data_IF_676536014137
#
_entry.id   IF_676536014137
#
_cell.length_a   1.000
_cell.length_b   1.000
_cell.length_c   1.000
_cell.angle_alpha   90.00
_cell.angle_beta   90.00
_cell.angle_gamma   90.00
#
_symmetry.space_group_name_H-M   'P 1'
#
loop_
_entity.id
_entity.type
_entity.pdbx_description
1 polymer ?
#
# COMPACT_ATOMS: atom_id res chain seq x y z
N UNK A 1 -0.40 1.93 10.77
CA UNK A 1 -0.57 3.13 11.06
C UNK A 1 -2.22 2.99 10.77
N UNK A 2 -3.25 3.80 11.02
CA UNK A 2 -4.56 4.03 10.38
C UNK A 2 -4.59 4.74 9.58
N UNK A 3 -5.40 4.83 8.57
CA UNK A 3 -5.63 5.62 7.46
C UNK A 3 -6.44 6.79 7.82
N UNK A 4 -6.10 8.50 8.04
CA UNK A 4 -6.71 9.62 7.92
C UNK A 4 -8.07 10.00 7.52
N UNK A 5 -9.11 10.10 8.16
CA UNK A 5 -10.29 10.05 7.97
C UNK A 5 -10.84 11.45 7.47
N UNK A 6 -10.52 12.11 6.30
CA UNK A 6 -10.84 13.28 6.20
C UNK A 6 -11.73 12.58 4.90
N UNK A 7 -13.31 13.13 5.62
CA UNK A 7 -14.64 12.79 4.95
C UNK A 7 -14.25 13.86 3.63
N UNK A 8 -14.61 12.75 2.56
CA UNK A 8 -14.84 12.67 1.56
C UNK A 8 -16.10 13.61 0.71
N UNK A 9 -15.58 14.90 0.18
CA UNK A 9 -16.66 15.61 -0.81
C UNK A 9 -15.94 15.31 -2.68
N UNK A 10 -17.28 14.64 -2.65
CA UNK A 10 -17.77 14.04 -4.32
C UNK A 10 -16.58 14.20 -5.09
N UNK A 11 -15.82 13.54 -5.54
CA UNK A 11 -14.55 13.82 -6.69
C UNK A 11 -14.96 12.75 -7.60
N UNK A 12 -14.64 13.07 -9.43
CA UNK A 12 -14.93 11.97 -10.41
C UNK A 12 -14.36 10.70 -10.31
N UNK A 13 -15.45 9.61 -10.49
CA UNK A 13 -14.82 8.16 -10.52
C UNK A 13 -13.74 7.71 -11.18
N UNK A 14 -13.21 7.21 -10.48
CA UNK A 14 -11.47 6.55 -10.66
C UNK A 14 -11.84 5.46 -12.13
N UNK A 15 -10.80 5.08 -12.79
CA UNK A 15 -10.92 4.48 -13.91
C UNK A 15 -10.58 3.08 -13.31
N UNK A 16 -11.05 2.18 -13.51
CA UNK A 16 -10.53 0.98 -13.04
C UNK A 16 -11.08 -0.31 -14.46
N UNK A 17 -9.72 -1.15 -15.04
CA UNK A 17 -9.49 -1.67 -16.21
C UNK A 17 -9.27 -2.96 -15.91
N UNK A 18 -9.93 -3.74 -15.26
CA UNK A 18 -10.02 -5.17 -15.14
C UNK A 18 -10.93 -5.35 -14.19
N UNK A 19 -11.40 -7.06 -14.49
CA UNK A 19 -12.68 -7.23 -13.85
C UNK A 19 -12.31 -8.09 -12.42
N UNK A 20 -11.14 -8.39 -12.44
CA UNK A 20 -10.83 -9.12 -11.26
C UNK A 20 -10.07 -7.58 -9.95
N UNK A 21 -9.72 -6.43 -10.53
CA UNK A 21 -9.88 -5.10 -10.42
C UNK A 21 -11.12 -4.35 -9.25
N UNK A 22 -11.96 -4.66 -10.13
CA UNK A 22 -13.41 -4.03 -9.71
C UNK A 22 -13.86 -4.99 -8.45
N UNK A 23 -13.58 -6.17 -8.59
CA UNK A 23 -13.60 -6.99 -7.60
C UNK A 23 -13.49 -6.64 -6.08
N UNK A 24 -11.52 -6.54 -6.29
CA UNK A 24 -10.99 -6.02 -4.92
C UNK A 24 -11.08 -4.85 -4.56
N UNK A 25 -11.56 -3.82 -5.54
CA UNK A 25 -12.21 -2.15 -5.23
C UNK A 25 -13.34 -2.56 -4.35
N UNK A 26 -14.20 -4.07 -4.73
CA UNK A 26 -15.48 -3.77 -3.82
C UNK A 26 -14.88 -4.27 -2.52
N UNK A 27 -14.19 -5.20 -2.23
CA UNK A 27 -13.97 -5.87 -1.32
C UNK A 27 -13.08 -4.89 -0.36
N UNK A 28 -12.46 -3.87 -0.53
CA UNK A 28 -11.56 -2.82 0.21
C UNK A 28 -13.05 -2.09 0.51
N UNK A 29 -14.21 -1.21 -0.18
CA UNK A 29 -14.99 -1.00 0.36
C UNK A 29 -15.90 -1.73 1.52
N UNK A 30 -16.08 -2.88 1.45
CA UNK A 30 -16.65 -3.62 2.34
C UNK A 30 -15.92 -3.79 3.75
N UNK A 31 -15.06 -3.25 3.77
CA UNK A 31 -14.70 -3.83 5.52
C UNK A 31 -13.46 -2.31 5.88
N UNK A 32 -14.36 -2.04 7.01
CA UNK A 32 -14.29 -0.79 7.58
C UNK A 32 -13.04 -0.28 7.59
N UNK A 33 -11.45 -1.07 8.11
CA UNK A 33 -10.57 -1.12 7.96
C UNK A 33 -9.14 -0.36 6.69
N UNK A 34 -10.62 -1.08 6.11
CA UNK A 34 -9.73 -0.48 4.53
C UNK A 34 -10.66 -0.20 3.59
N UNK A 35 -11.96 0.60 4.10
CA UNK A 35 -12.96 1.30 3.07
C UNK A 35 -12.31 2.53 2.91
N UNK A 36 -11.52 2.85 3.42
CA UNK A 36 -10.66 4.57 3.44
C UNK A 36 -9.74 4.34 1.72
N UNK A 37 -8.94 3.40 2.03
CA UNK A 37 -8.27 2.88 0.68
C UNK A 37 -9.24 3.31 -0.86
N UNK A 38 -10.42 2.63 -0.69
CA UNK A 38 -11.22 2.53 -1.81
C UNK A 38 -11.59 4.13 -1.88
N UNK A 39 -11.85 5.46 -0.77
CA UNK A 39 -13.04 6.49 -0.87
C UNK A 39 -11.36 6.95 -1.28
N UNK A 40 -10.30 6.99 -0.48
CA UNK A 40 -9.11 7.84 -1.81
C UNK A 40 -8.74 7.82 -3.18
N UNK A 41 -9.12 6.34 -3.59
CA UNK A 41 -8.63 6.08 -4.33
C UNK A 41 -10.14 6.60 -5.89
N UNK A 42 -11.38 6.66 -5.33
CA UNK A 42 -12.50 7.44 -5.96
C UNK A 42 -12.35 8.87 -5.77
N UNK A 43 -11.66 9.61 -4.42
CA UNK A 43 -11.73 11.05 -4.23
C UNK A 43 -10.45 11.46 -5.22
N UNK A 44 -9.31 10.91 -5.29
CA UNK A 44 -8.15 11.69 -6.22
C UNK A 44 -8.15 10.97 -7.59
N UNK A 45 -8.89 10.37 -8.18
CA UNK A 45 -9.47 9.95 -9.45
C UNK A 45 -8.34 9.02 -9.71
N UNK A 46 -7.73 8.09 -8.69
CA UNK A 46 -6.76 7.50 -8.98
C UNK A 46 -6.92 6.33 -9.91
N UNK A 47 -6.24 6.21 -11.26
CA UNK A 47 -6.12 4.84 -11.45
C UNK A 47 -5.96 3.83 -11.36
N UNK A 48 -6.86 2.49 -11.38
CA UNK A 48 -6.24 1.13 -11.01
C UNK A 48 -6.23 0.15 -12.19
N UNK A 49 -5.25 -0.07 -12.68
CA UNK A 49 -5.32 -1.18 -14.12
C UNK A 49 -3.66 -1.93 -13.75
N UNK A 50 -3.79 -2.79 -14.57
CA UNK A 50 -2.90 -3.93 -14.98
C UNK A 50 -1.90 -3.02 -15.70
N UNK A 51 -0.55 -3.00 -15.68
CA UNK A 51 0.47 -2.55 -16.16
C UNK A 51 1.80 -4.16 -16.63
N UNK A 52 1.98 -3.91 -17.64
CA UNK A 52 3.80 -4.66 -17.45
C UNK A 52 4.77 -3.43 -16.47
N UNK A 53 4.91 -4.14 -15.49
CA UNK A 53 6.34 -3.73 -14.67
C UNK A 53 7.63 -3.63 -14.94
N UNK A 54 7.55 -4.20 -16.08
CA UNK A 54 9.45 -4.96 -16.65
C UNK A 54 9.65 -3.66 -16.94
N UNK A 55 9.09 -3.03 -17.59
CA UNK A 55 9.25 -1.79 -18.54
C UNK A 55 9.54 -0.24 -17.29
N UNK A 56 9.57 -0.46 -16.33
CA UNK A 56 10.33 0.44 -15.46
C UNK A 56 11.18 -0.65 -14.96
N UNK A 57 11.47 -1.78 -14.99
CA UNK A 57 12.75 -2.46 -14.18
C UNK A 57 12.57 -3.10 -12.75
N UNK A 58 11.16 -3.08 -12.75
CA UNK A 58 10.03 -3.88 -11.53
C UNK A 58 9.71 -4.91 -11.44
N UNK A 59 10.49 -6.06 -12.44
CA UNK A 59 9.88 -7.07 -12.56
C UNK A 59 8.69 -7.85 -11.55
N UNK A 60 9.77 -7.91 -10.38
CA UNK A 60 9.41 -8.72 -9.50
C UNK A 60 8.28 -8.21 -8.66
N UNK A 61 7.85 -6.89 -8.94
CA UNK A 61 6.96 -6.11 -8.15
C UNK A 61 5.46 -6.56 -8.26
N UNK A 62 4.59 -6.35 -7.15
CA UNK A 62 3.09 -7.05 -7.50
C UNK A 62 2.63 -5.69 -8.00
N UNK A 63 2.45 -4.58 -7.29
CA UNK A 63 2.19 -3.43 -7.35
C UNK A 63 3.54 -2.14 -7.35
N UNK A 64 2.53 -1.20 -7.88
CA UNK A 64 2.88 0.04 -7.64
C UNK A 64 2.26 1.58 -8.02
N UNK A 65 2.55 2.26 -6.84
CA UNK A 65 2.27 3.56 -6.90
C UNK A 65 3.09 4.57 -7.74
N UNK A 66 2.37 4.86 -9.17
CA UNK A 66 2.82 5.61 -10.03
C UNK A 66 2.41 7.11 -9.64
N UNK A 67 2.93 7.78 -9.30
CA UNK A 67 2.53 9.55 -8.79
C UNK A 67 2.37 10.61 -10.12
N UNK A 68 3.21 10.21 -11.15
CA UNK A 68 3.42 10.88 -12.05
C UNK A 68 2.14 10.52 -13.29
N UNK A 69 1.53 9.56 -13.17
CA UNK A 69 0.38 8.85 -13.71
C UNK A 69 -0.91 9.18 -13.04
N UNK A 70 -0.71 8.92 -11.63
CA UNK A 70 -1.62 8.87 -10.86
C UNK A 70 -2.58 7.97 -10.95
N UNK A 71 -1.45 7.22 -10.86
CA UNK A 71 -1.74 5.25 -11.53
C UNK A 71 -1.76 4.56 -10.18
N UNK A 72 -2.32 3.77 -9.47
CA UNK A 72 -1.50 2.46 -9.01
C UNK A 72 -1.92 1.24 -10.11
N UNK A 73 -0.45 1.05 -10.30
CA UNK A 73 -0.16 -0.66 -11.33
C UNK A 73 -0.56 -1.72 -10.79
N UNK A 74 -1.13 -2.78 -11.25
CA UNK A 74 -0.78 -4.01 -10.76
C UNK A 74 0.32 -4.74 -12.08
N UNK A 75 0.91 -5.41 -11.50
CA UNK A 75 1.54 -6.11 -12.38
C UNK A 75 0.80 -7.08 -13.16
N UNK A 76 0.49 -7.49 -14.34
CA UNK A 76 0.18 -8.23 -15.46
C UNK A 76 0.16 -9.96 -14.96
N UNK A 77 1.71 -10.07 -14.24
CA UNK A 77 1.75 -11.35 -13.93
C UNK A 77 0.64 -11.91 -13.05
N UNK A 78 -0.09 -10.91 -12.32
CA UNK A 78 -1.25 -10.89 -11.51
C UNK A 78 -2.32 -11.02 -11.92
N UNK A 79 -2.63 -10.44 -13.01
CA UNK A 79 -4.12 -10.32 -13.85
C UNK A 79 -5.51 -11.56 -13.12
N UNK A 80 -4.82 -13.22 -13.24
CA UNK A 80 -5.71 -13.96 -12.85
C UNK A 80 -5.55 -14.48 -11.87
N UNK A 81 -5.32 -13.26 -10.55
CA UNK A 81 -5.29 -13.64 -8.91
C UNK A 81 -6.30 -13.57 -8.28
N UNK A 82 -6.29 -13.90 -7.43
CA UNK A 82 -7.28 -13.31 -6.62
C UNK A 82 -7.84 -12.37 -6.56
N UNK A 83 -9.12 -11.92 -6.00
CA UNK A 83 -9.24 -10.77 -5.93
C UNK A 83 -9.19 -10.11 -4.48
N UNK A 84 -9.12 -10.84 -3.75
CA UNK A 84 -8.27 -10.76 -2.19
C UNK A 84 -6.97 -10.70 -2.33
N UNK A 85 -5.97 -10.86 -3.37
CA UNK A 85 -4.55 -10.38 -3.09
C UNK A 85 -4.66 -8.96 -3.93
N UNK A 86 -5.47 -9.22 -4.97
CA UNK A 86 -5.90 -8.06 -5.63
C UNK A 86 -6.01 -6.57 -4.56
N UNK A 87 -6.75 -6.66 -3.99
CA UNK A 87 -7.22 -6.17 -2.54
C UNK A 87 -5.72 -5.79 -1.83
N UNK A 88 -5.37 -6.60 -1.23
CA UNK A 88 -4.03 -6.12 -0.55
C UNK A 88 -3.33 -5.70 -1.60
N UNK A 89 -2.87 -6.14 -2.42
CA UNK A 89 -1.71 -4.65 -3.42
C UNK A 89 -2.24 -3.59 -3.68
N UNK A 90 -3.60 -3.21 -3.92
CA UNK A 90 -4.13 -2.08 -3.60
C UNK A 90 -4.17 -1.29 -2.71
N UNK A 91 -4.31 -1.98 -1.49
CA UNK A 91 -4.05 -1.09 -0.26
C UNK A 91 -2.75 -0.83 -0.01
N UNK A 92 -1.45 -1.76 -0.65
CA UNK A 92 -0.52 -0.86 -0.08
C UNK A 92 -0.43 0.10 -0.90
N UNK A 93 -0.59 0.04 -2.30
CA UNK A 93 -0.17 0.77 -3.26
C UNK A 93 -1.00 2.60 -2.77
N UNK A 94 -2.14 1.99 -2.12
CA UNK A 94 -3.21 3.49 -1.63
C UNK A 94 -2.41 4.09 -0.68
N UNK A 95 -1.62 3.30 0.19
CA UNK A 95 -0.74 3.53 1.37
C UNK A 95 0.43 4.86 0.75
N UNK A 96 1.16 4.62 -0.07
CA UNK A 96 1.87 5.35 -0.90
C UNK A 96 1.11 6.68 -1.46
N UNK A 97 0.34 6.48 -2.18
CA UNK A 97 -0.82 7.49 -2.81
C UNK A 97 -1.23 8.59 -1.35
N UNK A 98 -1.29 7.83 -0.13
CA UNK A 98 -1.95 8.45 0.45
C UNK A 98 -0.70 9.71 1.66
N UNK A 99 0.06 9.17 1.49
CA UNK A 99 1.61 9.92 1.75
C UNK A 99 1.99 10.97 0.91
N UNK A 100 1.88 10.64 -0.60
CA UNK A 100 1.82 11.73 -1.67
C UNK A 100 0.71 12.61 -1.53
N UNK A 101 -0.40 12.38 -1.20
CA UNK A 101 -1.57 13.25 -0.64
C UNK A 101 -1.53 14.17 0.36
N UNK A 102 -1.09 13.63 1.43
CA UNK A 102 -1.40 13.76 2.51
C UNK A 102 0.08 13.93 3.45
N UNK A 103 1.14 14.29 3.13
CA UNK A 103 2.18 14.20 3.61
C UNK A 103 2.63 14.91 5.16
N UNK A 104 1.83 16.06 5.47
CA UNK A 104 1.80 16.81 6.69
C UNK A 104 0.70 15.84 7.74
N UNK A 105 0.37 15.36 7.54
CA UNK A 105 -0.76 14.29 8.16
C UNK A 105 0.87 13.06 9.08
N UNK A 106 0.93 12.59 7.69
CA UNK A 106 2.07 11.19 8.05
C UNK A 106 3.65 11.73 8.75
N UNK A 107 3.63 13.03 8.52
CA UNK A 107 4.91 14.15 9.19
C UNK A 107 4.34 13.39 10.55
N UNK A 108 2.93 14.61 11.02
CA UNK A 108 2.51 14.52 12.35
C UNK A 108 2.68 12.93 13.32
N UNK A 109 1.81 12.31 12.52
CA UNK A 109 1.40 11.03 13.10
C UNK A 109 2.59 9.89 13.43
N UNK A 110 3.62 10.14 12.50
CA UNK A 110 5.36 9.24 12.74
C UNK A 110 5.76 10.39 13.90
N UNK A 111 6.07 11.42 14.06
CA UNK A 111 6.32 12.32 15.01
C UNK A 111 5.62 11.99 16.09
N UNK A 112 4.33 11.90 16.56
CA UNK A 112 3.37 11.35 17.54
C UNK A 112 3.93 9.82 18.19
N UNK A 113 3.73 8.99 16.97
CA UNK A 113 4.55 7.75 17.11
C UNK A 113 6.50 7.68 17.61
N UNK A 114 7.19 8.87 17.35
CA UNK A 114 8.27 8.57 17.49
C UNK A 114 8.91 9.95 17.91
N UNK A 115 8.84 10.50 19.20
CA UNK A 115 8.98 11.89 19.78
C UNK A 115 10.32 11.86 19.73
N UNK A 116 11.12 11.14 19.90
CA UNK A 116 12.67 11.33 19.68
C UNK A 116 13.16 11.96 17.80
N UNK A 117 12.16 12.20 17.05
CA UNK A 117 12.42 12.66 15.83
C UNK A 117 11.85 14.30 16.13
N UNK A 118 12.50 14.67 14.92
CA UNK A 118 12.29 15.99 14.38
C UNK A 118 11.16 16.04 13.14
N UNK A 119 10.94 17.29 12.54
CA UNK A 119 9.99 17.23 10.76
C UNK A 119 11.14 16.69 10.29
N UNK A 120 12.40 17.71 10.47
CA UNK A 120 14.12 17.22 9.16
C UNK A 120 14.01 15.89 9.44
N UNK A 121 13.74 14.62 10.57
CA UNK A 121 14.21 13.52 10.36
C UNK A 121 13.88 12.25 9.41
N UNK A 122 12.25 13.04 8.79
CA UNK A 122 11.28 12.40 8.30
C UNK A 122 11.41 12.60 6.72
N UNK A 123 11.80 11.55 6.08
CA UNK A 123 11.85 11.37 4.79
C UNK A 123 10.48 11.36 4.29
N UNK A 124 9.70 12.08 3.45
CA UNK A 124 8.03 11.95 2.74
C UNK A 124 8.70 11.38 1.31
N UNK A 125 9.79 12.11 0.23
CA UNK A 125 10.14 11.10 -1.06
C UNK A 125 10.12 9.67 -0.48
N UNK A 126 9.30 9.15 -1.54
CA UNK A 126 8.98 7.38 -1.23
C UNK A 126 9.99 6.69 -0.95
N UNK A 127 9.89 5.71 -0.29
CA UNK A 127 11.00 4.56 0.63
C UNK A 127 11.42 4.60 1.37
N UNK A 128 10.84 4.96 2.49
CA UNK A 128 11.39 4.65 3.92
C UNK A 128 10.79 3.55 4.95
N UNK A 129 11.33 2.83 5.84
CA UNK A 129 10.91 1.52 6.55
C UNK A 129 9.67 1.79 6.64
N UNK A 130 9.21 3.08 7.69
CA UNK A 130 8.27 3.92 8.54
C UNK A 130 7.00 3.69 7.22
N UNK A 131 7.43 4.40 6.32
CA UNK A 131 5.74 4.36 5.10
C UNK A 131 5.54 2.64 4.50
N UNK A 132 6.97 2.41 4.29
CA UNK A 132 6.62 0.87 3.93
C UNK A 132 5.96 0.30 4.58
N UNK A 133 6.33 0.05 6.12
CA UNK A 133 5.75 -0.49 7.63
C UNK A 133 3.99 -0.45 7.22
N UNK A 134 3.92 0.89 7.00
CA UNK A 134 2.35 1.17 6.96
C UNK A 134 1.73 1.00 6.01
N UNK A 135 2.32 0.82 4.62
CA UNK A 135 1.95 0.12 3.95
C UNK A 135 1.68 -1.36 3.57
N UNK A 136 2.89 -2.13 4.14
CA UNK A 136 2.36 -3.86 4.45
C UNK A 136 1.44 -3.19 5.81
N UNK A 137 1.53 -3.28 6.81
CA UNK A 137 0.26 -3.12 7.76
C UNK A 137 -0.83 -2.76 6.89
N UNK A 138 -1.50 -1.76 5.94
CA UNK A 138 -2.52 -2.08 5.11
C UNK A 138 -2.75 -3.22 4.18
N UNK A 139 -2.09 -3.40 3.59
CA UNK A 139 -1.71 -4.95 3.09
C UNK A 139 -2.12 -6.34 3.95
N UNK A 140 -1.47 -6.47 5.42
CA UNK A 140 -2.10 -7.41 5.84
C UNK A 140 -3.18 -7.75 6.71
N UNK A 141 -3.76 -6.17 6.85
CA UNK A 141 -5.51 -5.87 6.89
C UNK A 141 -5.99 -6.24 6.19
N UNK A 142 -5.80 -5.80 4.60
CA UNK A 142 -7.02 -6.26 3.70
C UNK A 142 -6.38 -8.09 3.57
N UNK A 143 -4.86 -8.24 3.62
CA UNK A 143 -5.44 -9.63 3.31
C UNK A 143 -5.72 -10.55 4.23
N UNK A 144 -5.68 -10.60 5.41
CA UNK A 144 -6.20 -11.26 6.81
C UNK A 144 -8.09 -11.66 6.41
N UNK A 145 -8.53 -10.18 5.77
CA UNK A 145 -9.78 -10.37 5.29
C UNK A 145 -10.32 -11.34 4.43
N UNK A 146 -9.55 -10.93 3.16
CA UNK A 146 -10.18 -11.42 2.14
C UNK A 146 -9.11 -12.62 1.71
N UNK A 147 -8.35 -12.85 1.90
CA UNK A 147 -7.53 -14.09 1.59
C UNK A 147 -8.36 -15.38 1.53
N UNK A 148 -7.75 -16.31 0.14
CA UNK A 148 -8.92 -17.05 -0.08
C UNK A 148 -7.58 -18.46 -0.25
N UNK A 149 -7.95 -19.12 1.09
CA UNK A 149 -7.25 -20.39 1.21
C UNK A 149 -7.04 -21.39 -0.65
N UNK A 150 -5.94 -22.21 -0.46
CA UNK A 150 -4.83 -22.40 -0.15
C UNK A 150 -3.47 -21.66 -0.26
N UNK A 151 -4.18 -19.93 -0.67
CA UNK A 151 -3.34 -18.98 -1.55
C UNK A 151 -2.31 -18.23 -0.16
N UNK A 152 -0.79 -19.11 -0.24
CA UNK A 152 -0.35 -18.34 1.31
C UNK A 152 1.37 -17.37 0.18
N UNK A 153 -0.03 -16.30 -0.33
CA UNK A 153 1.05 -15.13 -0.87
C UNK A 153 0.94 -13.99 0.33
N UNK A 154 1.89 -13.69 0.84
CA UNK A 154 2.45 -12.51 1.86
C UNK A 154 2.02 -13.37 3.15
N UNK A 155 2.05 -14.75 3.70
CA UNK A 155 2.12 -16.01 5.10
C UNK A 155 3.62 -15.10 5.51
N UNK A 156 4.89 -15.13 4.67
CA UNK A 156 5.69 -15.00 5.75
C UNK A 156 5.85 -13.47 6.02
N UNK A 157 5.10 -12.64 5.37
CA UNK A 157 5.03 -11.34 5.88
C UNK A 157 3.97 -10.72 6.59
N UNK A 158 2.54 -12.09 6.55
CA UNK A 158 1.70 -12.15 8.13
C UNK A 158 2.72 -12.53 9.58
N UNK A 159 3.17 -13.25 9.31
CA UNK A 159 4.05 -14.33 10.50
C UNK A 159 5.28 -12.52 11.45
N UNK A 160 5.62 -11.89 9.63
CA UNK A 160 6.19 -10.90 10.55
C UNK A 160 5.70 -9.55 11.26
N UNK A 161 4.22 -9.41 10.55
CA UNK A 161 3.01 -8.70 11.22
C UNK A 161 2.62 -8.84 12.69
N UNK A 162 2.38 -10.26 12.64
CA UNK A 162 1.76 -10.76 13.56
C UNK A 162 2.78 -10.84 14.67
N UNK A 163 3.74 -10.82 14.86
CA UNK A 163 5.40 -10.40 16.16
C UNK A 163 5.68 -9.44 15.83
N UNK A 164 4.94 -8.01 15.17
CA UNK A 164 4.56 -6.85 15.89
C UNK A 164 5.94 -6.05 15.05
N UNK A 165 5.74 -4.18 15.63
CA UNK A 165 6.25 -3.36 14.50
C UNK A 165 7.66 -3.91 14.50
N UNK A 166 8.48 -3.76 15.44
CA UNK A 166 10.02 -4.15 15.12
C UNK A 166 10.47 -5.27 14.27
N UNK A 167 9.92 -6.44 14.39
CA UNK A 167 10.26 -7.45 13.20
C UNK A 167 9.68 -7.22 11.98
N UNK A 168 8.35 -6.72 11.60
CA UNK A 168 7.93 -5.91 10.26
C UNK A 168 8.87 -5.34 9.53
N UNK A 169 9.51 -3.82 10.28
CA UNK A 169 10.50 -3.18 10.22
C UNK A 169 11.91 -3.67 9.95
N UNK A 170 12.24 -4.67 10.55
CA UNK A 170 13.09 -5.49 10.59
C UNK A 170 13.48 -6.39 9.05
N UNK A 171 12.37 -7.04 8.73
CA UNK A 171 11.63 -7.97 7.69
C UNK A 171 12.10 -7.07 6.44
N UNK A 172 11.50 -5.94 6.21
CA UNK A 172 11.33 -4.89 5.40
C UNK A 172 12.83 -4.82 4.97
N UNK A 173 13.55 -4.15 5.68
CA UNK A 173 14.93 -3.43 5.82
C UNK A 173 15.79 -5.06 4.95
N UNK A 174 15.13 -5.84 5.28
CA UNK A 174 16.08 -7.29 5.17
C UNK A 174 15.52 -7.74 3.43
N UNK A 175 14.91 -7.20 3.43
CA UNK A 175 13.37 -7.66 1.71
C UNK A 175 14.32 -6.52 0.56
N UNK A 176 14.48 -5.50 1.31
CA UNK A 176 15.16 -4.11 0.56
C UNK A 176 16.69 -4.43 0.27
N UNK A 177 17.14 -4.51 1.44
CA UNK A 177 18.81 -5.10 1.67
C UNK A 177 19.10 -6.36 0.39
N UNK A 178 18.52 -7.35 0.50
CA UNK A 178 18.83 -8.63 -0.67
C UNK A 178 18.42 -7.49 -2.03
N UNK A 179 17.59 -7.10 -2.18
CA UNK A 179 17.78 -6.24 -3.24
C UNK A 179 18.56 -5.27 -3.89
N UNK A 180 19.31 -4.52 -2.91
CA UNK A 180 20.39 -3.56 -2.99
C UNK A 180 19.88 -2.58 -3.06
N UNK A 181 18.96 -2.27 -2.29
CA UNK A 181 18.32 -1.23 -1.70
C UNK A 181 18.26 -0.56 -0.74
N UNK A 182 18.61 0.17 -0.20
CA UNK A 182 18.81 1.06 1.37
C UNK A 182 18.07 1.94 1.62
N UNK A 183 16.84 1.79 2.60
CA UNK A 183 15.59 2.80 2.70
C UNK A 183 15.99 3.46 4.11
N UNK A 184 15.85 4.77 3.78
CA UNK A 184 16.01 5.77 4.94
C UNK A 184 14.88 5.12 5.62
N UNK A 185 15.55 5.41 6.87
CA UNK A 185 14.43 4.70 8.48
C UNK A 185 13.31 5.59 8.69
N UNK A 186 12.76 7.03 8.46
CA UNK A 186 12.04 7.82 8.04
C UNK A 186 12.16 8.76 7.21
#
# INVERSE_FOLDING_TARGET
GGWSGLAATGGSGAITNGAGLHTALAFLKSYEPTSYANDLIQDKAITVEFQDLSVYGMDTAGAVWLSGTNTIAINTLYQNAYAGALAAFIAHEATHADYYYYPAYWVATTLERHPELTESDISIPADSVTQEYDAFCNTMTAWQEFRQEPFAFHDDWLDAYNQGEEYMRSAIQSSYAAMGIYLPEY
#
